data_IF_675093893045
#
_entry.id   IF_675093893045
#
_cell.length_a   1.000
_cell.length_b   1.000
_cell.length_c   1.000
_cell.angle_alpha   90.00
_cell.angle_beta   90.00
_cell.angle_gamma   90.00
#
_symmetry.space_group_name_H-M   'P 1'
#
loop_
_entity.id
_entity.type
_entity.pdbx_description
1 polymer ?
#
# COMPACT_ATOMS: atom_id res chain seq x y z
N UNK A 1 6.94 41.08 -52.67
CA UNK A 1 6.36 39.88 -52.44
C UNK A 1 6.92 39.70 -51.18
N UNK A 2 6.40 39.54 -50.31
CA UNK A 2 7.55 38.45 -49.04
C UNK A 2 6.99 37.51 -48.84
N UNK A 3 6.94 36.40 -48.60
CA UNK A 3 6.45 35.00 -48.87
C UNK A 3 7.62 34.83 -47.03
N UNK A 4 6.43 34.78 -46.02
CA UNK A 4 6.87 34.81 -44.75
C UNK A 4 6.67 32.59 -44.24
N UNK A 5 7.32 32.13 -44.54
CA UNK A 5 7.68 30.65 -44.02
C UNK A 5 7.09 30.61 -42.48
N UNK A 6 6.37 30.14 -42.25
CA UNK A 6 6.00 29.46 -40.64
C UNK A 6 6.73 28.29 -40.41
N UNK A 7 7.58 28.53 -39.13
CA UNK A 7 8.32 27.01 -38.94
C UNK A 7 7.70 26.94 -37.82
N UNK A 8 6.71 25.95 -37.79
CA UNK A 8 5.55 25.24 -36.50
C UNK A 8 6.51 24.30 -36.13
N UNK A 9 7.10 24.89 -34.73
CA UNK A 9 7.92 24.08 -34.06
C UNK A 9 7.05 23.31 -32.86
N UNK A 10 6.76 21.78 -33.10
CA UNK A 10 6.51 20.69 -32.78
C UNK A 10 6.63 20.35 -30.98
N UNK A 11 6.45 21.08 -29.95
CA UNK A 11 6.95 20.72 -28.64
C UNK A 11 6.13 19.41 -28.57
N UNK A 12 7.62 18.68 -28.68
CA UNK A 12 6.90 17.21 -28.26
C UNK A 12 6.79 17.18 -26.21
N UNK A 13 5.84 17.67 -25.80
CA UNK A 13 5.80 17.17 -24.24
C UNK A 13 5.94 15.87 -23.75
N UNK A 14 7.04 15.66 -23.68
CA UNK A 14 7.02 14.43 -22.85
C UNK A 14 6.55 14.45 -21.73
N UNK A 15 5.09 13.89 -21.15
CA UNK A 15 4.37 13.87 -20.74
C UNK A 15 5.17 12.47 -19.69
N UNK A 16 5.74 12.88 -18.77
CA UNK A 16 6.04 12.27 -17.32
C UNK A 16 4.57 11.11 -17.26
N UNK A 17 4.94 9.97 -17.18
CA UNK A 17 3.39 8.77 -16.83
C UNK A 17 3.61 9.44 -15.02
N UNK A 18 3.52 10.51 -14.45
CA UNK A 18 3.48 10.55 -12.64
C UNK A 18 2.46 9.75 -13.01
N UNK A 19 2.21 8.56 -12.25
CA UNK A 19 1.14 7.74 -11.42
C UNK A 19 0.65 8.73 -10.56
N UNK A 20 -0.84 8.85 -11.06
CA UNK A 20 -1.56 10.06 -10.07
C UNK A 20 -1.83 9.62 -8.50
N UNK A 21 -1.32 9.94 -7.13
CA UNK A 21 -1.31 10.46 -6.38
C UNK A 21 -2.77 9.34 -5.91
N UNK A 22 -3.47 8.10 -5.46
CA UNK A 22 -4.50 7.80 -5.09
C UNK A 22 -4.65 8.48 -3.61
N UNK A 23 -6.04 9.01 -3.05
CA UNK A 23 -6.40 9.00 -1.89
C UNK A 23 -7.26 7.90 -1.85
N UNK A 24 -7.44 7.08 -0.76
CA UNK A 24 -8.13 6.18 -0.36
C UNK A 24 -8.67 6.64 0.99
N UNK A 25 -10.30 6.26 1.24
CA UNK A 25 -11.24 6.59 1.83
C UNK A 25 -11.77 4.97 2.41
N UNK A 26 -13.00 5.48 3.41
CA UNK A 26 -13.99 4.67 3.80
C UNK A 26 -13.24 3.19 4.23
N UNK A 27 -13.82 2.05 3.22
CA UNK A 27 -13.42 0.59 3.28
C UNK A 27 -12.18 0.44 2.94
N UNK A 28 -11.64 0.90 1.56
CA UNK A 28 -10.35 1.10 1.39
C UNK A 28 -9.38 1.82 2.61
N UNK A 29 -10.11 2.82 2.79
CA UNK A 29 -8.71 3.03 4.18
C UNK A 29 -8.64 2.04 5.24
N UNK A 30 -9.34 1.74 5.45
CA UNK A 30 -9.67 0.51 6.52
C UNK A 30 -8.86 -0.92 6.41
N UNK A 31 -8.97 -1.35 5.08
CA UNK A 31 -8.33 -2.68 4.70
C UNK A 31 -6.98 -2.24 4.55
N UNK A 32 -6.42 -0.61 3.77
CA UNK A 32 -4.96 -0.46 3.93
C UNK A 32 -4.39 -0.53 5.46
N UNK A 33 -5.01 -0.30 5.96
CA UNK A 33 -4.75 -0.01 7.86
C UNK A 33 -4.23 -1.57 8.30
N UNK A 34 -5.37 -2.63 7.71
CA UNK A 34 -5.53 -3.80 8.15
C UNK A 34 -4.11 -4.24 7.63
N UNK A 35 -4.36 -4.00 6.22
CA UNK A 35 -2.98 -4.97 5.38
C UNK A 35 -1.63 -4.35 5.99
N UNK A 36 -1.52 -2.80 6.61
CA UNK A 36 0.04 -2.50 7.13
C UNK A 36 0.11 -2.95 8.48
N UNK A 37 -0.84 -3.08 9.11
CA UNK A 37 -0.85 -3.31 10.56
C UNK A 37 -0.56 -4.93 10.78
N UNK A 38 -1.08 -5.89 9.77
CA UNK A 38 -0.28 -7.36 9.79
C UNK A 38 0.72 -7.49 9.45
N UNK A 39 1.49 -6.85 8.16
CA UNK A 39 2.69 -6.93 7.60
C UNK A 39 3.08 -6.29 8.77
N UNK A 40 3.81 -4.91 9.26
CA UNK A 40 4.15 -4.92 10.26
C UNK A 40 4.84 -5.77 11.39
N UNK A 41 3.38 -6.08 11.73
CA UNK A 41 3.72 -7.30 13.08
C UNK A 41 4.23 -8.78 11.95
N UNK A 42 4.04 -8.97 11.46
CA UNK A 42 5.00 -10.11 10.51
C UNK A 42 6.12 -10.05 10.77
N UNK A 43 7.02 -8.67 10.22
CA UNK A 43 8.34 -8.11 10.62
C UNK A 43 8.75 -8.14 11.88
N UNK A 44 7.58 -7.64 12.88
CA UNK A 44 8.51 -7.23 13.92
C UNK A 44 8.49 -8.66 15.09
N UNK A 45 7.51 -9.14 15.11
CA UNK A 45 7.76 -10.75 15.39
C UNK A 45 8.26 -11.31 14.77
N UNK A 46 8.86 -11.43 13.48
CA UNK A 46 9.87 -12.26 12.79
C UNK A 46 11.45 -11.67 13.25
N UNK A 47 11.92 -10.40 13.71
CA UNK A 47 12.95 -9.88 14.12
C UNK A 47 12.97 -10.03 15.02
N UNK A 48 12.03 -10.05 16.08
CA UNK A 48 12.26 -10.75 17.73
C UNK A 48 12.28 -12.47 17.54
N UNK A 49 12.06 -12.85 16.49
CA UNK A 49 12.65 -14.48 16.99
C UNK A 49 11.13 -15.17 17.44
N UNK A 50 10.09 -14.71 17.02
CA UNK A 50 8.98 -14.98 17.29
C UNK A 50 7.68 -15.78 16.63
N UNK A 51 8.40 -15.29 15.28
CA UNK A 51 7.90 -16.55 14.37
C UNK A 51 8.80 -16.88 13.52
N UNK A 52 8.82 -17.75 12.68
CA UNK A 52 9.44 -17.97 11.45
C UNK A 52 9.73 -17.33 10.12
N UNK A 53 10.68 -17.26 9.70
CA UNK A 53 10.63 -16.61 8.36
C UNK A 53 9.31 -17.54 7.14
N UNK A 54 9.15 -18.69 7.08
CA UNK A 54 8.32 -19.02 6.37
C UNK A 54 6.94 -18.41 6.99
N UNK A 55 6.22 -18.11 8.53
CA UNK A 55 5.40 -17.72 8.97
C UNK A 55 5.11 -16.11 8.40
N UNK A 56 6.34 -15.31 8.79
CA UNK A 56 6.21 -13.60 8.07
C UNK A 56 5.81 -14.10 6.66
N UNK A 57 6.30 -14.66 5.64
CA UNK A 57 6.02 -15.07 4.34
C UNK A 57 4.41 -15.28 4.15
N UNK A 58 3.60 -15.90 5.54
CA UNK A 58 2.48 -16.67 4.80
C UNK A 58 1.62 -15.43 5.50
N UNK A 59 2.29 -14.60 6.38
CA UNK A 59 1.48 -13.18 6.97
C UNK A 59 1.44 -12.29 5.83
N UNK A 60 2.53 -12.09 4.83
CA UNK A 60 2.85 -10.96 3.82
C UNK A 60 1.92 -11.31 2.82
N UNK A 61 2.08 -12.44 2.40
CA UNK A 61 0.91 -13.07 1.58
C UNK A 61 -0.77 -12.87 1.67
N UNK A 62 -0.75 -13.12 3.27
CA UNK A 62 -2.29 -12.51 3.42
C UNK A 62 -2.21 -11.29 3.32
N UNK A 63 -1.42 -10.11 3.87
CA UNK A 63 -1.57 -8.71 3.52
C UNK A 63 -1.62 -8.29 1.87
N UNK A 64 -0.89 -9.28 1.13
CA UNK A 64 -0.77 -8.81 -0.30
C UNK A 64 -2.50 -9.21 -0.92
N UNK A 65 -3.30 -10.54 -0.30
CA UNK A 65 -4.90 -10.75 -0.41
C UNK A 65 -5.49 -9.44 -0.43
N UNK A 66 -5.79 -9.41 1.18
CA UNK A 66 -6.30 -8.20 1.40
C UNK A 66 -6.00 -6.78 0.79
N UNK A 67 -5.08 -6.34 0.11
CA UNK A 67 -4.98 -5.60 -0.62
C UNK A 67 -5.12 -5.82 -2.06
N UNK A 68 -5.22 -6.95 -2.83
CA UNK A 68 -5.62 -7.14 -3.81
C UNK A 68 -7.28 -7.26 -4.05
N UNK A 69 -8.02 -7.54 -3.04
CA UNK A 69 -9.53 -7.68 -2.95
C UNK A 69 -10.11 -6.86 -2.76
N UNK A 70 -9.76 -5.92 -1.39
CA UNK A 70 -10.43 -5.18 -0.79
C UNK A 70 -9.83 -3.66 -1.43
N UNK A 71 -8.65 -3.21 -1.71
CA UNK A 71 -7.74 -1.93 -2.43
C UNK A 71 -7.83 -1.81 -3.61
N UNK A 72 -8.35 -0.94 -4.39
CA UNK A 72 -8.40 -0.50 -5.71
C UNK A 72 -7.16 0.05 -6.19
N UNK A 73 -7.19 0.30 -7.32
CA UNK A 73 -5.49 1.06 -7.99
C UNK A 73 -4.15 -0.20 -8.31
N UNK A 74 -3.62 0.28 -9.12
CA UNK A 74 -1.84 0.00 -9.15
C UNK A 74 -1.62 -0.55 -8.15
N UNK A 75 -0.86 -1.96 -8.01
CA UNK A 75 0.22 -2.21 -7.57
C UNK A 75 1.41 -1.05 -6.53
N UNK A 76 1.52 -0.12 -7.15
CA UNK A 76 2.55 1.03 -6.87
C UNK A 76 2.00 1.86 -6.27
N UNK A 77 0.34 1.92 -6.32
CA UNK A 77 -0.55 3.02 -5.18
C UNK A 77 -0.53 2.36 -4.42
N UNK A 78 -1.14 1.31 -4.07
CA UNK A 78 -0.96 0.22 -3.13
C UNK A 78 -0.20 0.67 -2.15
N UNK A 79 1.11 -0.19 -2.40
CA UNK A 79 2.48 -0.20 -1.77
C UNK A 79 2.86 1.46 -1.96
N UNK A 80 2.81 2.46 -2.21
CA UNK A 80 2.83 3.58 -2.02
C UNK A 80 2.46 4.27 -0.49
N UNK A 81 0.85 4.02 -1.08
CA UNK A 81 0.08 3.96 0.45
C UNK A 81 0.46 3.32 1.83
N UNK A 82 1.24 2.20 1.69
CA UNK A 82 1.44 1.19 2.81
C UNK A 82 3.08 2.03 3.11
N UNK A 83 3.79 2.71 2.19
CA UNK A 83 4.51 3.16 2.89
C UNK A 83 4.62 4.53 3.53
N UNK A 84 3.24 4.89 3.07
CA UNK A 84 2.82 6.24 4.17
C UNK A 84 2.29 5.83 5.06
N UNK A 85 1.86 4.85 5.36
CA UNK A 85 1.29 4.37 6.68
C UNK A 85 2.25 3.50 7.51
N UNK A 86 3.16 2.97 7.35
CA UNK A 86 4.62 2.64 7.71
C UNK A 86 5.17 3.90 8.42
N UNK A 87 5.55 4.70 7.97
CA UNK A 87 6.27 5.88 8.22
C UNK A 87 5.54 6.81 9.27
N UNK A 88 4.20 6.62 9.36
CA UNK A 88 3.38 7.24 10.60
C UNK A 88 3.54 6.78 11.50
N UNK A 89 3.75 5.43 11.80
CA UNK A 89 3.28 4.70 13.36
C UNK A 89 5.01 4.31 13.89
N UNK A 90 4.90 4.23 15.09
CA UNK A 90 6.03 3.75 16.21
C UNK A 90 5.47 2.22 16.14
N UNK A 91 6.71 1.69 16.06
CA UNK A 91 6.85 0.24 16.63
C UNK A 91 5.46 -0.48 17.48
N UNK A 92 5.65 0.24 18.43
CA UNK A 92 4.59 0.25 19.99
C UNK A 92 2.95 0.40 19.82
N UNK A 93 3.07 1.55 18.97
CA UNK A 93 1.26 1.28 18.55
C UNK A 93 0.91 0.66 17.54
N UNK A 94 1.89 0.17 17.01
CA UNK A 94 1.47 -0.99 15.90
C UNK A 94 1.28 -2.45 16.55
N UNK A 95 1.86 -2.66 17.24
CA UNK A 95 2.07 -3.99 17.82
C UNK A 95 0.80 -4.13 18.91
N UNK A 96 0.87 -3.08 19.49
CA UNK A 96 -0.67 -2.96 20.51
C UNK A 96 -1.81 -2.71 19.31
N UNK A 97 -1.88 -1.86 18.41
CA UNK A 97 -2.65 -1.94 17.36
C UNK A 97 -3.15 -3.67 16.74
N UNK A 98 -2.17 -4.52 16.46
CA UNK A 98 -2.36 -5.51 16.05
C UNK A 98 -3.34 -6.60 16.74
N UNK A 99 -2.64 -6.54 18.47
CA UNK A 99 -3.21 -7.25 19.60
C UNK A 99 -4.56 -6.45 19.39
N UNK A 100 -5.28 -5.64 19.54
CA UNK A 100 -5.95 -5.15 19.84
C UNK A 100 -7.57 -5.65 18.35
N UNK A 101 -7.42 -5.58 17.28
CA UNK A 101 -7.55 -5.53 16.19
C UNK A 101 -7.78 -6.15 15.26
N UNK A 102 -6.33 -7.30 15.12
CA UNK A 102 -5.91 -8.64 13.85
C UNK A 102 -7.06 -9.69 13.64
N UNK A 103 -7.80 -10.08 14.54
CA UNK A 103 -8.99 -10.82 14.48
C UNK A 103 -9.63 -10.27 13.82
N UNK A 104 -10.05 -8.88 14.15
CA UNK A 104 -11.30 -8.08 13.82
C UNK A 104 -11.12 -8.04 12.19
N UNK A 105 -9.85 -7.40 11.59
CA UNK A 105 -9.50 -7.00 10.66
C UNK A 105 -9.48 -8.26 9.64
N UNK A 106 -9.22 -9.97 9.84
CA UNK A 106 -9.82 -10.97 8.95
C UNK A 106 -11.00 -11.32 8.74
N UNK A 107 -12.31 -10.61 9.84
CA UNK A 107 -13.37 -10.74 10.04
C UNK A 107 -13.88 -9.53 8.94
N UNK A 108 -13.58 -8.54 8.68
CA UNK A 108 -13.84 -7.60 8.23
C UNK A 108 -13.75 -7.33 6.25
N UNK A 109 -12.16 -8.18 6.82
CA UNK A 109 -11.77 -8.16 5.14
C UNK A 109 -11.48 -9.78 4.84
N UNK A 110 -12.38 -10.26 4.33
CA UNK A 110 -12.09 -11.94 3.99
C UNK A 110 -11.18 -12.11 2.71
N UNK A 111 -10.27 -13.46 3.17
CA UNK A 111 -9.53 -13.57 2.15
C UNK A 111 -9.78 -14.79 1.51
N UNK A 112 -10.53 -15.34 1.34
CA UNK A 112 -11.12 -16.73 0.68
C UNK A 112 -12.47 -16.50 0.40
#
# INVERSE_FOLDING_TARGET
>A
MRRATFAIAIVASMGSTAQAARTYAGEEAAALRCANTLALTAVALNGEALISQAEKEVMLGITFLILERHVSGTWNQKKAALEVMRDRRNLEDTLQDYRNNAAQCLRQFPIN
#
